data_IF_343170370579
#
_entry.id   IF_343170370579
#
_cell.length_a   1.000
_cell.length_b   1.000
_cell.length_c   1.000
_cell.angle_alpha   90.00
_cell.angle_beta   90.00
_cell.angle_gamma   90.00
#
_symmetry.space_group_name_H-M   'P 1'
#
loop_
_entity.id
_entity.type
_entity.pdbx_description
1 polymer ?
#
# COMPACT_ATOMS: atom_id res chain seq x y z
N UNK A 1 -12.28 0.93 21.18
CA UNK A 1 -12.16 0.08 20.19
C UNK A 1 -11.29 0.60 18.86
N UNK A 2 -10.23 -0.30 18.75
CA UNK A 2 -9.11 -0.14 17.39
C UNK A 2 -9.56 0.22 15.84
N UNK A 3 -10.94 -0.06 15.51
CA UNK A 3 -11.09 0.34 14.56
C UNK A 3 -11.01 -0.37 13.26
N UNK A 4 -10.31 -1.80 13.47
CA UNK A 4 -9.80 -2.36 12.69
C UNK A 4 -10.24 -3.15 11.82
N UNK A 5 -9.84 -2.88 10.34
CA UNK A 5 -11.06 -3.94 9.53
C UNK A 5 -10.06 -4.98 8.82
N UNK A 6 -10.61 -5.25 7.79
CA UNK A 6 -9.96 -6.47 7.05
C UNK A 6 -9.04 -6.49 6.18
N UNK A 7 -8.16 -4.88 6.00
CA UNK A 7 -7.40 -4.64 5.53
C UNK A 7 -5.77 -4.08 6.70
N UNK A 8 -6.69 -3.13 7.49
CA UNK A 8 -5.37 -3.25 8.72
C UNK A 8 -4.95 -3.77 9.47
N UNK A 9 -6.05 -5.06 9.78
CA UNK A 9 -5.71 -6.26 10.73
C UNK A 9 -5.26 -7.24 10.13
N UNK A 10 -4.64 -6.75 8.42
CA UNK A 10 -4.56 -8.22 7.59
C UNK A 10 -2.82 -8.46 8.02
N UNK A 11 -2.44 -8.01 8.13
CA UNK A 11 -0.68 -8.24 8.84
C UNK A 11 -0.51 -7.63 10.19
N UNK A 12 0.48 -8.53 10.46
CA UNK A 12 1.70 -7.53 11.79
C UNK A 12 3.02 -7.62 11.30
N UNK A 13 3.72 -7.17 11.45
CA UNK A 13 5.44 -6.98 11.59
C UNK A 13 6.19 -7.50 12.80
N UNK A 14 6.33 -8.94 12.36
CA UNK A 14 7.15 -9.59 13.71
C UNK A 14 8.47 -9.32 13.87
N UNK A 15 9.45 -9.27 12.59
CA UNK A 15 10.66 -8.59 12.95
C UNK A 15 11.56 -8.33 11.70
N UNK A 16 12.08 -7.29 11.70
CA UNK A 16 12.94 -6.59 11.00
C UNK A 16 14.65 -7.17 11.27
N UNK A 17 15.40 -7.24 9.65
CA UNK A 17 16.30 -7.47 10.09
C UNK A 17 16.81 -7.06 8.59
N UNK A 18 18.83 -6.97 8.54
CA UNK A 18 19.04 -6.90 7.45
C UNK A 18 19.05 -7.28 5.84
N UNK A 19 18.22 -8.51 6.39
CA UNK A 19 17.51 -9.53 4.99
C UNK A 19 16.38 -8.88 4.68
N UNK A 20 15.45 -8.00 5.74
CA UNK A 20 14.04 -7.78 4.96
C UNK A 20 12.98 -7.98 6.74
N UNK A 21 11.64 -7.70 6.57
CA UNK A 21 11.03 -7.78 7.16
C UNK A 21 10.43 -9.00 7.16
N UNK A 22 9.92 -9.74 8.12
CA UNK A 22 8.85 -10.97 8.05
C UNK A 22 7.72 -10.30 8.59
N UNK A 23 6.43 -10.66 8.11
CA UNK A 23 4.87 -10.23 8.29
C UNK A 23 4.28 -11.85 8.65
N UNK A 24 3.48 -11.36 9.99
CA UNK A 24 2.24 -12.59 10.28
C UNK A 24 0.98 -12.18 9.50
N UNK A 25 0.64 -12.98 8.69
CA UNK A 25 -0.78 -12.69 7.73
C UNK A 25 -1.93 -12.87 8.53
N UNK A 26 -2.87 -12.22 8.46
CA UNK A 26 -4.10 -12.65 8.66
C UNK A 26 -4.56 -13.78 8.22
N UNK A 27 -5.14 -15.14 8.88
CA UNK A 27 -6.05 -16.37 8.08
C UNK A 27 -6.78 -16.07 7.13
N UNK A 28 -7.25 -14.73 7.06
CA UNK A 28 -8.50 -14.45 6.00
C UNK A 28 -7.47 -13.89 4.44
N UNK A 29 -6.33 -14.22 4.21
CA UNK A 29 -4.96 -13.78 3.50
C UNK A 29 -5.35 -14.85 2.37
N UNK A 30 -5.88 -14.60 1.06
CA UNK A 30 -5.49 -16.12 0.33
C UNK A 30 -4.44 -16.14 -0.53
N UNK A 31 -3.80 -14.76 -1.09
CA UNK A 31 -2.61 -14.50 -1.61
C UNK A 31 -2.10 -13.49 -1.33
N UNK A 32 -0.74 -13.87 -1.20
CA UNK A 32 0.12 -12.72 -0.72
C UNK A 32 1.18 -12.57 -2.02
N UNK A 33 1.68 -11.16 -2.45
CA UNK A 33 2.30 -10.78 -3.45
C UNK A 33 3.21 -9.10 -3.10
N UNK A 34 4.35 -8.91 -3.57
CA UNK A 34 4.91 -7.62 -3.49
C UNK A 34 5.50 -6.90 -4.87
N UNK A 35 5.37 -5.71 -4.72
CA UNK A 35 5.80 -4.70 -5.83
C UNK A 35 6.39 -3.75 -4.89
N UNK A 36 7.89 -3.07 -6.12
CA UNK A 36 7.78 -2.00 -6.31
C UNK A 36 6.93 -0.50 -6.10
N UNK A 37 6.24 0.29 -5.37
CA UNK A 37 5.62 1.12 -5.43
C UNK A 37 6.11 2.65 -6.60
N UNK A 38 7.52 2.45 -7.17
CA UNK A 38 8.54 3.45 -7.58
C UNK A 38 7.90 2.96 -8.98
N UNK A 39 7.55 1.66 -9.59
CA UNK A 39 7.45 0.71 -11.03
C UNK A 39 6.37 0.78 -11.00
N UNK A 40 5.42 1.15 -11.19
CA UNK A 40 3.69 1.03 -11.33
C UNK A 40 3.08 0.22 -12.73
N UNK A 41 3.95 0.40 -13.33
CA UNK A 41 4.13 -0.73 -15.18
C UNK A 41 4.66 -2.38 -15.00
N UNK A 42 5.18 -2.26 -13.62
CA UNK A 42 5.75 -3.57 -13.08
C UNK A 42 5.06 -4.26 -12.48
N UNK A 43 4.31 -5.95 -12.62
CA UNK A 43 3.26 -6.71 -12.10
C UNK A 43 4.43 -6.81 -10.58
N UNK A 44 3.24 -7.44 -9.90
CA UNK A 44 3.56 -7.58 -8.38
C UNK A 44 3.90 -9.45 -8.95
N UNK A 45 5.19 -9.49 -7.59
CA UNK A 45 5.79 -11.08 -7.70
C UNK A 45 5.18 -11.65 -6.37
N UNK A 46 4.92 -13.04 -6.65
CA UNK A 46 4.57 -13.90 -5.56
C UNK A 46 5.48 -13.87 -4.18
N UNK A 47 4.86 -13.26 -2.96
CA UNK A 47 5.59 -13.06 -1.77
C UNK A 47 4.90 -14.54 -1.12
N UNK A 48 6.01 -15.61 -1.08
CA UNK A 48 5.79 -17.06 -0.18
C UNK A 48 5.59 -16.59 1.30
N UNK A 49 4.23 -17.53 1.88
CA UNK A 49 4.51 -17.67 3.13
C UNK A 49 4.28 -19.02 3.52
N UNK A 50 5.12 -18.68 4.69
CA UNK A 50 5.16 -20.26 5.41
C UNK A 50 3.76 -20.95 5.96
N UNK A 51 3.99 -22.20 6.40
CA UNK A 51 2.76 -23.14 6.78
C UNK A 51 2.24 -22.04 7.93
N UNK A 52 2.96 -21.10 9.32
CA UNK A 52 2.36 -20.67 10.04
C UNK A 52 1.97 -19.32 9.90
N UNK A 53 1.55 -18.86 8.94
CA UNK A 53 1.33 -17.81 8.17
C UNK A 53 2.52 -16.59 7.98
N UNK A 54 3.80 -16.71 8.28
CA UNK A 54 4.98 -15.98 7.59
C UNK A 54 5.44 -15.76 6.52
N UNK A 55 5.67 -14.20 6.01
CA UNK A 55 5.90 -14.00 5.28
C UNK A 55 7.24 -14.42 5.05
N UNK A 56 8.16 -14.70 3.47
CA UNK A 56 9.57 -14.51 3.33
C UNK A 56 9.97 -12.96 3.53
N UNK A 57 11.24 -12.80 3.67
CA UNK A 57 11.61 -11.28 4.25
C UNK A 57 11.38 -10.40 2.83
N UNK A 58 10.90 -9.77 3.50
CA UNK A 58 10.49 -8.66 2.88
C UNK A 58 11.77 -7.19 2.67
N UNK A 59 12.39 -6.75 1.19
CA UNK A 59 12.66 -5.94 1.94
C UNK A 59 12.22 -4.52 2.35
N UNK A 60 13.12 -3.97 3.29
CA UNK A 60 12.44 -2.50 4.30
C UNK A 60 12.72 -1.47 3.14
N UNK A 61 11.76 -0.63 3.19
CA UNK A 61 11.67 0.72 1.95
C UNK A 61 13.26 1.76 2.81
N UNK A 62 14.04 2.21 2.14
CA UNK A 62 15.22 2.70 2.50
C UNK A 62 15.49 3.20 3.68
N UNK A 63 15.78 3.23 4.35
CA UNK A 63 16.71 3.92 6.05
C UNK A 63 17.26 5.17 5.65
N UNK A 64 17.89 5.81 4.89
CA UNK A 64 17.75 6.62 4.52
C UNK A 64 18.61 7.15 3.15
N UNK A 65 18.88 8.41 2.58
CA UNK A 65 19.23 8.47 0.92
C UNK A 65 18.33 8.26 0.14
N UNK A 66 18.90 8.06 -1.10
CA UNK A 66 17.89 7.95 -2.09
C UNK A 66 16.78 7.27 -2.21
N UNK A 67 15.73 7.49 -2.94
CA UNK A 67 14.47 6.70 -3.02
C UNK A 67 14.31 6.11 -4.62
N UNK A 68 15.27 4.97 -4.65
CA UNK A 68 15.48 4.61 -5.88
C UNK A 68 14.12 3.02 -5.89
N UNK A 69 13.48 2.51 -5.25
CA UNK A 69 12.27 1.82 -4.66
C UNK A 69 11.55 2.09 -3.33
N UNK A 70 10.71 1.12 -3.10
CA UNK A 70 9.87 1.53 -2.20
C UNK A 70 9.01 0.14 -2.09
N UNK A 71 9.07 -0.86 -1.19
CA UNK A 71 8.31 -2.17 -1.19
C UNK A 71 7.31 -1.78 -0.85
N UNK A 72 6.01 -2.61 -0.95
CA UNK A 72 5.09 -2.70 -0.77
C UNK A 72 4.35 -4.31 -0.64
N UNK A 73 3.34 -4.91 0.45
CA UNK A 73 2.52 -5.89 0.22
C UNK A 73 1.76 -5.85 -0.77
N UNK A 74 0.83 -6.33 -1.10
CA UNK A 74 -0.26 -7.03 -1.82
C UNK A 74 -0.64 -7.95 -1.97
N UNK A 75 -1.64 -7.65 -0.60
CA UNK A 75 -2.88 -9.01 0.18
C UNK A 75 -3.78 -8.72 -0.94
N UNK A 76 -4.68 -9.86 -1.08
CA UNK A 76 -5.95 -10.48 -1.66
C UNK A 76 -6.78 -10.94 -0.59
N UNK A 77 -7.87 -10.67 -0.09
CA UNK A 77 -8.43 -11.18 0.54
C UNK A 77 -8.86 -12.55 0.43
N UNK A 78 -9.69 -13.82 0.85
CA UNK A 78 -10.47 -14.32 0.64
C UNK A 78 -12.12 -14.16 0.42
N UNK A 79 -12.32 -14.71 -0.81
CA UNK A 79 -13.36 -14.30 -1.27
C UNK A 79 -14.82 -14.96 -0.17
N UNK A 80 -14.23 -15.64 0.28
CA UNK A 80 -15.21 -16.37 1.67
C UNK A 80 -15.36 -15.19 2.70
N UNK A 81 -14.94 -14.34 2.59
CA UNK A 81 -14.41 -13.19 3.82
C UNK A 81 -15.23 -11.47 3.04
N UNK A 82 -14.97 -11.44 2.24
CA UNK A 82 -14.52 -10.05 1.08
C UNK A 82 -14.48 -10.46 -0.16
N UNK A 83 -15.36 -10.21 -1.77
CA UNK A 83 -15.65 -10.49 -2.55
C UNK A 83 -14.17 -9.83 -3.25
N UNK A 84 -13.10 -10.36 -3.50
CA UNK A 84 -12.12 -10.13 -4.59
C UNK A 84 -11.24 -9.04 -3.74
N UNK A 85 -10.97 -8.73 -2.79
CA UNK A 85 -10.82 -7.42 -2.43
C UNK A 85 -8.76 -7.15 -2.47
N UNK A 86 -8.49 -6.28 -2.96
CA UNK A 86 -6.76 -6.56 -2.85
C UNK A 86 -6.15 -4.98 -2.76
N UNK A 87 -5.46 -5.09 -1.72
CA UNK A 87 -4.93 -3.90 -1.15
C UNK A 87 -3.58 -3.84 -0.95
N UNK A 88 -3.38 -2.51 -0.79
CA UNK A 88 -1.82 -2.58 -0.63
C UNK A 88 -1.02 -2.49 0.79
N UNK A 89 -0.16 -2.76 1.03
CA UNK A 89 0.42 -2.03 2.78
C UNK A 89 1.84 -2.06 2.95
N UNK A 90 2.29 -0.84 3.30
CA UNK A 90 3.49 -0.50 3.82
C UNK A 90 3.92 -0.54 4.93
N UNK A 91 5.52 -0.80 5.00
CA UNK A 91 6.10 -0.77 6.27
C UNK A 91 6.53 0.70 6.74
N UNK A 92 6.04 1.26 7.77
CA UNK A 92 6.21 2.65 8.30
C UNK A 92 7.43 2.44 9.50
N UNK A 93 7.52 1.34 9.91
CA UNK A 93 8.37 1.09 11.21
C UNK A 93 7.39 0.71 12.48
N UNK A 94 6.02 0.75 12.29
CA UNK A 94 5.38 0.46 13.29
C UNK A 94 4.63 -1.45 13.32
N UNK A 95 3.84 -1.58 14.55
CA UNK A 95 3.90 -3.13 14.85
C UNK A 95 2.44 -3.51 13.39
N UNK A 96 1.77 -2.49 12.84
CA UNK A 96 0.75 -2.57 12.15
C UNK A 96 1.53 -1.82 11.03
N UNK A 97 1.51 -2.60 9.79
CA UNK A 97 1.83 -1.66 8.48
C UNK A 97 0.68 -0.58 8.32
N UNK A 98 0.97 0.02 7.24
CA UNK A 98 -0.41 0.89 6.77
C UNK A 98 -1.04 0.42 5.62
N UNK A 99 -2.23 0.63 5.42
CA UNK A 99 -3.09 0.97 4.71
C UNK A 99 -2.73 1.66 3.68
N UNK A 100 -2.59 1.38 2.01
CA UNK A 100 -2.40 2.25 1.02
C UNK A 100 -4.37 2.87 0.06
N UNK A 101 -4.30 3.65 -0.06
CA UNK A 101 -5.36 4.03 -0.86
C UNK A 101 -5.52 5.39 -1.27
N UNK A 102 -6.14 5.42 -2.43
CA UNK A 102 -6.05 6.35 -3.71
C UNK A 102 -7.84 6.88 -3.87
N UNK A 103 -8.29 7.89 -4.16
CA UNK A 103 -9.60 8.86 -4.39
C UNK A 103 -8.95 9.74 -5.73
N UNK A 104 -9.52 9.56 -6.70
CA UNK A 104 -9.78 9.56 -7.81
C UNK A 104 -10.09 11.11 -8.21
N UNK A 105 -9.99 11.94 -8.67
CA UNK A 105 -11.24 13.53 -8.80
C UNK A 105 -12.73 12.77 -8.91
N UNK A 106 -13.32 14.17 -8.07
CA UNK A 106 -14.64 13.89 -8.36
C UNK A 106 -14.91 14.34 -10.19
N UNK A 107 -16.05 13.78 -10.15
CA UNK A 107 -16.80 13.52 -11.47
C UNK A 107 -17.36 15.00 -11.52
N UNK A 108 -17.66 15.86 -12.98
CA UNK A 108 -18.17 17.32 -12.93
C UNK A 108 -19.15 17.14 -12.48
N UNK A 109 -19.20 18.40 -11.50
CA UNK A 109 -20.63 18.40 -10.71
C UNK A 109 -20.89 17.36 -9.74
N UNK A 110 -19.82 16.28 -9.10
CA UNK A 110 -20.33 15.22 -8.17
C UNK A 110 -19.50 15.41 -7.08
N UNK A 111 -19.93 14.62 -5.83
CA UNK A 111 -19.25 14.75 -4.49
C UNK A 111 -17.94 13.82 -4.75
N UNK A 112 -17.05 14.60 -3.48
CA UNK A 112 -15.62 13.80 -3.45
C UNK A 112 -15.87 12.40 -3.30
N UNK A 113 -15.31 11.38 -3.89
CA UNK A 113 -15.49 10.15 -3.99
C UNK A 113 -14.97 9.56 -2.53
N UNK A 114 -15.20 7.79 -2.16
CA UNK A 114 -14.77 7.30 -1.30
C UNK A 114 -13.04 6.84 -1.43
N UNK A 115 -12.50 6.74 -0.78
CA UNK A 115 -10.95 5.91 -1.47
C UNK A 115 -11.49 4.71 -1.72
N UNK A 116 -10.33 4.52 -2.33
CA UNK A 116 -10.81 2.82 -3.35
C UNK A 116 -9.07 2.62 -3.06
N UNK A 117 -8.84 1.55 -3.64
CA UNK A 117 -7.41 0.42 -3.03
C UNK A 117 -6.64 0.68 -4.25
N UNK A 118 -5.17 1.05 -3.26
CA UNK A 118 -3.82 1.61 -4.23
C UNK A 118 -3.74 0.35 -5.60
N UNK A 119 -4.56 -0.32 -6.10
CA UNK A 119 -3.97 -1.48 -6.76
C UNK A 119 -4.45 -1.53 -8.18
N UNK A 120 -5.44 -0.45 -8.71
CA UNK A 120 -5.54 0.36 -9.88
C UNK A 120 -4.37 1.19 -10.42
N UNK A 121 -4.45 0.67 -12.25
CA UNK A 121 -2.99 1.48 -12.65
C UNK A 121 -3.37 3.15 -12.30
N UNK A 122 -4.19 3.93 -12.23
CA UNK A 122 -4.39 5.40 -11.84
C UNK A 122 -3.52 5.30 -10.65
N UNK A 123 -4.17 4.62 -9.52
CA UNK A 123 -3.53 4.63 -8.07
C UNK A 123 -2.16 4.24 -8.26
N UNK A 124 -1.79 3.67 -8.55
CA UNK A 124 0.08 3.00 -8.83
C UNK A 124 0.76 3.90 -9.20
N UNK A 125 0.14 5.02 -10.45
CA UNK A 125 0.82 6.13 -11.25
C UNK A 125 1.18 7.22 -10.04
N UNK A 126 -0.15 7.35 -9.56
CA UNK A 126 -0.02 8.68 -8.41
C UNK A 126 0.71 8.28 -7.07
N UNK A 127 0.56 6.99 -6.85
CA UNK A 127 1.66 6.36 -5.84
C UNK A 127 3.00 6.40 -6.02
N UNK A 128 3.39 6.07 -7.01
CA UNK A 128 5.18 5.87 -7.80
C UNK A 128 5.69 7.62 -7.82
N UNK A 129 5.16 8.70 -7.96
CA UNK A 129 5.54 9.99 -7.76
C UNK A 129 5.41 10.47 -6.19
N UNK A 130 4.60 9.65 -5.83
CA UNK A 130 4.20 10.11 -4.32
C UNK A 130 5.54 9.23 -2.95
N UNK A 131 5.57 8.26 -3.36
CA UNK A 131 6.14 6.97 -2.74
C UNK A 131 7.49 7.53 -1.55
N UNK A 132 8.13 8.22 -2.15
CA UNK A 132 9.27 8.70 -1.26
C UNK A 132 8.98 9.74 -0.08
N UNK A 133 7.85 10.21 -0.18
CA UNK A 133 7.29 11.28 0.61
C UNK A 133 6.60 10.18 2.24
N UNK A 134 6.58 8.79 1.94
CA UNK A 134 6.29 7.73 3.21
C UNK A 134 7.22 7.62 4.12
N UNK A 135 8.38 8.17 3.65
CA UNK A 135 9.84 8.13 4.74
C UNK A 135 9.35 9.25 5.87
N UNK A 136 8.52 10.30 5.82
CA UNK A 136 8.17 11.45 6.21
C UNK A 136 7.55 10.82 7.07
N UNK A 137 6.29 9.95 7.08
CA UNK A 137 5.34 9.17 8.25
C UNK A 137 6.39 8.29 8.89
N UNK A 138 7.12 8.17 9.16
CA UNK A 138 7.85 7.01 10.17
C UNK A 138 7.86 7.10 11.38
N UNK A 139 7.55 6.29 11.85
CA UNK A 139 7.15 5.81 13.58
C UNK A 139 6.25 6.99 14.04
N UNK A 140 5.62 7.21 12.95
CA UNK A 140 4.03 8.28 13.38
C UNK A 140 3.13 7.40 13.96
N UNK A 141 2.98 5.79 13.84
CA UNK A 141 1.88 5.67 14.21
C UNK A 141 0.92 4.93 13.04
N UNK A 142 1.14 5.90 11.90
CA UNK A 142 -0.23 5.86 10.89
C UNK A 142 -0.52 4.31 10.29
N UNK A 143 -1.53 4.05 10.17
CA UNK A 143 -2.53 3.11 10.31
C UNK A 143 -3.11 3.23 8.74
N UNK A 144 -3.12 4.29 7.88
CA UNK A 144 -3.90 4.41 6.59
C UNK A 144 -3.02 5.44 5.80
N UNK A 145 -2.42 5.53 4.67
CA UNK A 145 -2.25 6.65 3.95
C UNK A 145 -3.24 6.90 2.58
N UNK A 146 -3.92 7.76 2.33
CA UNK A 146 -4.56 8.23 1.50
C UNK A 146 -4.26 8.81 0.73
N UNK A 147 -3.91 8.83 -0.56
CA UNK A 147 -3.39 9.77 -1.70
C UNK A 147 -4.74 10.51 -2.46
N UNK A 148 -4.97 11.60 -2.97
CA UNK A 148 -6.34 12.32 -3.21
C UNK A 148 -5.91 13.68 -4.61
N UNK A 149 -6.29 13.13 -5.51
CA UNK A 149 -6.83 14.05 -6.78
C UNK A 149 -7.71 15.05 -6.44
N UNK A 150 -7.25 16.07 -5.49
CA UNK A 150 -8.30 17.25 -5.28
C UNK A 150 -9.14 18.00 -6.87
N UNK A 151 -8.42 18.61 -7.13
CA UNK A 151 -8.69 19.11 -8.15
C UNK A 151 -7.93 18.68 -10.03
N UNK A 152 -8.56 18.79 -11.22
CA UNK A 152 -7.58 18.72 -12.16
C UNK A 152 -8.19 20.14 -13.01
N UNK A 153 -7.15 21.06 -13.38
CA UNK A 153 -7.51 22.34 -14.08
C UNK A 153 -6.44 21.96 -15.76
N UNK A 154 -7.20 22.08 -17.05
CA UNK A 154 -6.47 22.52 -18.24
C UNK A 154 -5.80 24.25 -18.30
N UNK A 155 -4.43 23.75 -18.05
CA UNK A 155 -3.78 25.60 -18.31
C UNK A 155 -4.31 25.93 -18.91
N UNK A 156 -4.38 27.59 -19.39
CA UNK A 156 -4.56 28.20 -20.45
C UNK A 156 -3.44 27.85 -21.22
N UNK A 157 -3.53 28.08 -22.91
CA UNK A 157 -2.66 28.12 -23.71
C UNK A 157 -1.93 26.65 -23.73
N UNK A 158 -2.35 25.53 -23.35
CA UNK A 158 -2.21 24.00 -23.13
C UNK A 158 -0.58 23.50 -22.93
N UNK A 159 -0.35 24.44 -21.87
CA UNK A 159 0.88 24.62 -21.05
C UNK A 159 1.23 23.42 -19.90
N UNK A 160 0.33 22.62 -20.07
CA UNK A 160 0.05 21.31 -19.59
C UNK A 160 0.58 19.64 -19.95
#
# INVERSE_FOLDING_TARGET
VDDADVTTAAALVLHRAKAGARWLTAPWVDESATRDLLRPDTPARTLGVSEDGVTSPLPGPPAGGGCGTWPVVQFRSSARIVEKHSFLLTDLGGLSPAHLTYTPPPGPGAPARQPREATGSQALVTWARLGCRLSGLRGQGVRAVNTWDFAAQRLPEGGG
#
